data_IF_570340845734
#
_entry.id   IF_570340845734
#
_cell.length_a   1.000
_cell.length_b   1.000
_cell.length_c   1.000
_cell.angle_alpha   90.00
_cell.angle_beta   90.00
_cell.angle_gamma   90.00
#
_symmetry.space_group_name_H-M   'P 1'
#
loop_
_entity.id
_entity.type
_entity.pdbx_description
1 polymer ?
#
# COMPACT_ATOMS: atom_id res chain seq x y z
N UNK A 1 13.88 -6.64 -11.98
CA UNK A 1 15.32 -6.35 -12.98
C UNK A 1 16.30 -5.67 -11.04
N UNK A 2 17.32 -6.62 -10.83
CA UNK A 2 17.64 -6.23 -9.59
C UNK A 2 19.21 -5.92 -9.86
N UNK A 3 19.41 -4.43 -10.70
CA UNK A 3 20.20 -3.88 -11.12
C UNK A 3 21.27 -3.11 -9.90
N UNK A 4 20.46 -2.92 -8.75
CA UNK A 4 21.43 -2.88 -7.99
C UNK A 4 22.01 -1.48 -7.45
N UNK A 5 21.71 -0.42 -8.98
CA UNK A 5 22.42 0.78 -9.38
C UNK A 5 21.79 1.90 -8.00
N UNK A 6 20.63 2.14 -8.08
CA UNK A 6 20.38 3.03 -6.81
C UNK A 6 20.72 3.04 -5.13
N UNK A 7 20.72 1.51 -4.98
CA UNK A 7 21.91 1.18 -3.44
C UNK A 7 22.94 2.09 -3.90
N UNK A 8 23.86 1.89 -4.83
CA UNK A 8 25.42 1.54 -5.16
C UNK A 8 25.56 3.10 -5.06
N UNK A 9 24.92 4.07 -6.06
CA UNK A 9 25.08 5.38 -6.17
C UNK A 9 24.36 6.21 -5.10
N UNK A 10 23.83 5.50 -4.23
CA UNK A 10 22.85 6.20 -2.77
C UNK A 10 21.17 7.43 -3.22
N UNK A 11 21.27 6.83 -4.48
CA UNK A 11 20.26 7.70 -5.33
C UNK A 11 18.89 8.25 -4.05
N UNK A 12 18.47 7.69 -3.30
CA UNK A 12 17.16 7.31 -2.75
C UNK A 12 16.48 7.49 -3.92
N UNK A 13 16.00 6.54 -5.08
CA UNK A 13 15.43 6.93 -6.35
C UNK A 13 15.60 5.76 -6.93
N UNK A 14 14.76 5.23 -7.97
CA UNK A 14 15.37 3.99 -8.98
C UNK A 14 15.94 5.14 -9.97
N UNK A 15 16.73 4.42 -11.09
CA UNK A 15 18.02 4.94 -11.29
C UNK A 15 17.18 5.06 -13.03
N UNK A 16 16.29 4.50 -13.14
CA UNK A 16 15.26 4.71 -14.70
C UNK A 16 14.40 5.48 -14.86
N UNK A 17 15.05 6.93 -14.85
CA UNK A 17 14.28 8.02 -15.51
C UNK A 17 13.43 8.40 -14.59
N UNK A 18 12.32 9.55 -15.36
CA UNK A 18 11.17 10.05 -14.63
C UNK A 18 10.21 9.21 -15.07
N UNK A 19 9.69 7.97 -14.61
CA UNK A 19 8.57 7.23 -14.60
C UNK A 19 7.03 6.98 -13.07
N UNK A 20 6.21 6.77 -13.21
CA UNK A 20 5.69 6.39 -12.43
C UNK A 20 6.02 6.17 -11.15
N UNK A 21 7.41 5.45 -10.59
CA UNK A 21 8.28 4.69 -9.60
C UNK A 21 8.12 6.12 -9.02
N UNK A 22 9.34 6.86 -9.73
CA UNK A 22 9.99 8.12 -9.34
C UNK A 22 9.00 8.87 -8.71
N UNK A 23 8.17 9.41 -9.45
CA UNK A 23 7.46 10.81 -9.43
C UNK A 23 6.54 10.37 -8.02
N UNK A 24 6.22 8.84 -7.66
CA UNK A 24 5.56 8.34 -6.33
C UNK A 24 6.22 8.42 -5.36
N UNK A 25 7.32 7.82 -5.44
CA UNK A 25 8.88 8.54 -4.18
C UNK A 25 8.61 9.66 -3.85
N UNK A 26 9.05 10.94 -5.27
CA UNK A 26 8.77 12.14 -4.36
C UNK A 26 7.51 12.54 -3.34
N UNK A 27 6.31 12.49 -4.10
CA UNK A 27 5.15 12.40 -2.95
C UNK A 27 4.70 11.80 -2.14
N UNK A 28 5.86 10.69 -1.80
CA UNK A 28 5.82 10.16 -0.37
C UNK A 28 6.96 10.81 0.52
N UNK A 29 7.64 11.83 -0.21
CA UNK A 29 8.35 12.54 1.03
C UNK A 29 7.39 13.55 1.75
N UNK A 30 6.65 14.19 0.65
CA UNK A 30 5.09 15.27 1.53
C UNK A 30 3.83 14.34 2.12
N UNK A 31 3.97 13.32 1.64
CA UNK A 31 2.65 12.20 2.07
C UNK A 31 2.95 11.43 3.48
N UNK A 32 1.60 11.74 4.10
CA UNK A 32 1.79 11.33 5.62
C UNK A 32 1.11 9.53 5.48
N UNK A 33 0.95 8.81 4.64
CA UNK A 33 0.70 7.39 4.35
C UNK A 33 0.95 6.95 3.22
N UNK A 34 0.66 5.60 2.70
CA UNK A 34 0.51 5.10 1.59
C UNK A 34 -0.85 3.95 1.32
N UNK A 35 -1.43 4.14 0.81
CA UNK A 35 -2.95 3.27 0.27
C UNK A 35 -2.49 2.76 -0.99
N UNK A 36 -2.54 1.20 -0.96
CA UNK A 36 -2.39 0.56 -2.01
C UNK A 36 -3.33 -0.45 -2.71
N UNK A 37 -4.10 -0.24 -3.54
CA UNK A 37 -5.09 -0.96 -4.55
C UNK A 37 -4.45 -2.05 -5.48
N UNK A 38 -5.52 -2.91 -5.38
CA UNK A 38 -5.03 -4.12 -6.36
C UNK A 38 -6.30 -5.13 -6.88
N UNK A 39 -6.57 -5.24 -8.17
CA UNK A 39 -6.96 -6.84 -8.52
C UNK A 39 -6.38 -7.72 -7.82
N UNK A 40 -7.35 -8.93 -7.65
CA UNK A 40 -6.65 -10.28 -7.70
C UNK A 40 -6.55 -11.00 -9.07
N UNK A 41 -4.87 -11.02 -8.84
CA UNK A 41 -5.10 -12.26 -10.48
C UNK A 41 -4.08 -13.63 -10.28
N UNK A 42 -4.66 -15.10 -9.87
CA UNK A 42 -4.29 -16.26 -9.70
C UNK A 42 -3.75 -15.61 -8.13
N UNK A 43 -4.77 -15.96 -7.21
CA UNK A 43 -4.51 -15.78 -6.18
C UNK A 43 -3.29 -14.56 -5.81
N UNK A 44 -2.76 -13.40 -6.31
CA UNK A 44 -2.08 -12.71 -6.03
C UNK A 44 -2.33 -11.63 -6.78
N UNK A 45 -1.76 -10.56 -6.06
CA UNK A 45 -1.72 -8.70 -6.79
C UNK A 45 -1.65 -8.89 -8.10
N UNK A 46 -1.61 -7.65 -8.87
CA UNK A 46 -1.30 -7.49 -9.88
C UNK A 46 0.07 -7.58 -10.01
N UNK A 47 0.87 -8.04 -11.24
CA UNK A 47 1.99 -7.60 -11.39
C UNK A 47 2.49 -6.63 -12.16
N UNK A 48 2.02 -5.38 -12.09
CA UNK A 48 1.74 -4.14 -12.32
C UNK A 48 2.17 -3.82 -11.22
N UNK A 49 1.14 -3.65 -9.78
CA UNK A 49 1.76 -3.22 -9.02
C UNK A 49 2.60 -3.40 -8.41
N UNK A 50 3.01 -4.98 -7.97
CA UNK A 50 3.67 -5.50 -7.44
C UNK A 50 5.24 -5.28 -7.82
N UNK A 51 5.94 -5.55 -9.04
CA UNK A 51 6.84 -4.65 -9.92
C UNK A 51 6.89 -3.16 -9.49
N UNK A 52 5.93 -2.21 -9.36
CA UNK A 52 5.96 -0.80 -8.91
C UNK A 52 6.54 -1.20 -7.88
N UNK A 53 5.81 -1.56 -6.60
CA UNK A 53 6.09 -1.45 -5.30
C UNK A 53 8.04 -1.65 -5.21
N UNK A 54 8.14 -3.22 -5.54
CA UNK A 54 9.11 -3.56 -5.59
C UNK A 54 10.64 -2.11 -5.88
N UNK A 55 10.50 -2.17 -7.39
CA UNK A 55 11.11 -0.95 -7.26
C UNK A 55 11.12 0.48 -6.95
N UNK A 56 10.12 0.91 -5.96
CA UNK A 56 9.67 1.86 -5.05
C UNK A 56 10.56 1.57 -4.02
N UNK A 57 10.17 0.46 -3.15
CA UNK A 57 10.63 0.39 -1.31
C UNK A 57 11.92 -0.33 -2.01
N UNK A 58 12.38 -0.93 -2.74
CA UNK A 58 14.35 -1.31 -2.77
C UNK A 58 14.84 -0.05 -3.31
N UNK A 59 14.77 0.85 -3.64
CA UNK A 59 15.33 2.19 -4.61
C UNK A 59 15.26 3.23 -3.08
N UNK A 60 14.56 2.94 -2.41
CA UNK A 60 14.27 4.35 -1.44
C UNK A 60 15.09 3.69 0.33
N UNK A 61 14.59 2.47 0.39
CA UNK A 61 15.34 2.10 1.84
C UNK A 61 13.65 2.20 2.65
N UNK A 62 12.76 2.25 2.41
CA UNK A 62 11.44 2.60 2.86
C UNK A 62 11.15 3.97 3.37
N UNK A 63 9.89 3.85 3.64
CA UNK A 63 9.18 4.97 4.32
C UNK A 63 8.76 4.58 5.81
N UNK A 64 9.85 4.39 6.72
CA UNK A 64 9.25 4.13 8.48
C UNK A 64 8.37 5.17 8.85
N UNK A 65 7.49 4.66 9.80
CA UNK A 65 7.13 5.32 10.52
C UNK A 65 5.52 5.66 9.32
N UNK A 66 5.75 6.03 8.63
CA UNK A 66 4.22 6.70 7.62
C UNK A 66 3.19 4.85 7.36
N UNK A 67 1.97 5.30 8.16
CA UNK A 67 1.33 4.32 7.62
C UNK A 67 1.22 3.99 6.55
N UNK A 68 0.40 2.23 6.55
CA UNK A 68 0.45 1.45 5.30
C UNK A 68 -0.69 0.95 4.97
N UNK A 69 -1.49 0.67 4.02
CA UNK A 69 -2.80 -0.07 4.03
C UNK A 69 -3.05 -0.68 2.33
N UNK A 70 -3.02 -2.30 2.64
CA UNK A 70 -3.32 -2.55 1.26
C UNK A 70 -5.25 -2.40 1.42
N UNK A 71 -5.55 -2.72 0.37
CA UNK A 71 -6.73 -2.56 -0.22
C UNK A 71 -7.16 -3.84 -1.85
N UNK A 72 -7.95 -5.08 -1.61
CA UNK A 72 -8.08 -6.22 -2.84
C UNK A 72 -8.87 -6.15 -3.78
N UNK A 73 -9.55 -5.86 -4.49
CA UNK A 73 -10.72 -6.18 -5.35
C UNK A 73 -10.52 -8.11 -5.93
N UNK A 74 -11.55 -8.71 -5.64
CA UNK A 74 -11.57 -9.70 -6.32
C UNK A 74 -13.24 -10.48 -6.79
N UNK A 75 -13.12 -11.31 -7.66
CA UNK A 75 -13.72 -11.72 -7.75
C UNK A 75 -14.89 -12.42 -6.66
N UNK A 76 -14.14 -13.77 -6.40
CA UNK A 76 -14.62 -14.69 -5.56
C UNK A 76 -13.50 -15.25 -4.23
N UNK A 77 -12.16 -15.51 -4.98
CA UNK A 77 -11.49 -16.13 -3.97
C UNK A 77 -10.03 -15.80 -4.19
N UNK A 78 -9.30 -16.16 -3.19
CA UNK A 78 -7.48 -15.41 -3.51
C UNK A 78 -7.21 -14.08 -3.08
N UNK A 79 -8.50 -13.42 -2.45
CA UNK A 79 -8.34 -12.12 -1.89
C UNK A 79 -7.50 -12.16 -0.48
N UNK A 80 -6.92 -12.98 -0.01
CA UNK A 80 -6.30 -12.72 1.79
C UNK A 80 -4.73 -12.85 1.38
N UNK A 81 -4.61 -14.01 -0.18
CA UNK A 81 -3.30 -14.33 -0.23
C UNK A 81 -2.55 -13.17 -0.87
N UNK A 82 -3.69 -12.42 -2.06
CA UNK A 82 -3.03 -11.32 -2.78
C UNK A 82 -2.84 -10.08 -1.25
N UNK A 83 -3.60 -9.90 -0.49
CA UNK A 83 -3.66 -8.83 0.61
C UNK A 83 -2.52 -9.14 1.46
N UNK A 84 -1.88 -10.45 1.84
CA UNK A 84 -0.62 -10.45 2.89
C UNK A 84 0.65 -10.19 1.65
N UNK A 85 0.27 -10.55 0.45
CA UNK A 85 1.40 -10.16 -0.68
C UNK A 85 2.20 -8.61 -0.20
N UNK A 86 0.86 -7.80 -0.15
CA UNK A 86 1.34 -6.37 -0.65
C UNK A 86 1.48 -5.81 0.86
N UNK A 87 0.69 -6.52 2.16
CA UNK A 87 0.93 -6.11 3.28
C UNK A 87 2.79 -6.24 4.03
N UNK A 88 3.12 -7.14 2.97
CA UNK A 88 4.81 -7.75 3.40
C UNK A 88 5.64 -6.25 2.86
N UNK A 89 5.06 -5.43 2.08
CA UNK A 89 5.85 -4.50 1.61
C UNK A 89 5.94 -3.73 2.56
N UNK A 90 5.00 -3.10 3.67
CA UNK A 90 4.61 -2.44 4.50
C UNK A 90 5.33 -3.09 5.80
N UNK A 91 5.43 -3.86 5.87
CA UNK A 91 5.80 -4.61 7.07
C UNK A 91 7.64 -4.80 6.79
N UNK A 92 8.11 -5.44 5.91
CA UNK A 92 9.22 -5.04 5.75
C UNK A 92 9.85 -3.79 5.95
N UNK A 93 9.13 -2.62 5.58
CA UNK A 93 9.37 -1.19 5.56
C UNK A 93 9.59 -0.16 6.65
N UNK A 94 8.95 -1.28 7.97
CA UNK A 94 8.99 -0.66 9.47
C UNK A 94 7.57 0.77 9.11
N UNK A 95 6.40 0.19 8.31
CA UNK A 95 5.45 1.32 8.24
C UNK A 95 3.95 0.10 8.54
N UNK A 96 3.51 1.15 9.85
CA UNK A 96 2.18 0.71 10.77
C UNK A 96 1.27 0.24 9.76
N UNK A 97 0.97 -1.23 9.83
CA UNK A 97 -0.20 -1.56 8.90
C UNK A 97 -1.55 -0.83 9.21
N UNK A 98 -2.48 -0.41 8.47
CA UNK A 98 -3.89 0.04 9.27
C UNK A 98 -4.93 -0.88 9.08
N UNK A 99 -5.23 -1.75 9.31
CA UNK A 99 -6.26 -2.90 9.34
C UNK A 99 -7.41 -1.82 9.38
N UNK A 100 -8.57 -3.21 9.22
CA UNK A 100 -10.22 -2.78 9.39
C UNK A 100 -10.64 -3.83 10.55
N UNK A 101 -12.06 -3.78 10.88
CA UNK A 101 -12.88 -4.56 11.58
C UNK A 101 -12.44 -6.30 11.03
N UNK A 102 -12.39 -6.32 9.39
CA UNK A 102 -11.64 -7.36 8.97
C UNK A 102 -10.84 -7.41 7.69
N UNK A 103 -10.60 -8.18 6.48
CA UNK A 103 -9.64 -7.80 5.31
C UNK A 103 -10.00 -6.95 4.83
N UNK A 104 -9.43 -6.00 4.31
CA UNK A 104 -9.42 -5.07 3.32
C UNK A 104 -9.66 -5.54 1.94
N UNK A 105 -10.75 -6.01 1.73
CA UNK A 105 -11.42 -6.42 0.04
C UNK A 105 -12.94 -6.28 0.00
N UNK A 106 -13.05 -6.53 -1.03
CA UNK A 106 -14.20 -6.14 -1.74
C UNK A 106 -14.50 -7.66 -3.04
N UNK A 107 -15.35 -7.78 -3.06
CA UNK A 107 -15.50 -9.06 -4.13
C UNK A 107 -16.95 -8.60 -5.08
N UNK A 108 -16.99 -8.89 -6.34
CA UNK A 108 -17.63 -8.76 -7.34
C UNK A 108 -16.62 -8.68 -8.74
N UNK A 109 -17.54 -9.09 -9.71
CA UNK A 109 -17.46 -9.03 -11.09
C UNK A 109 -16.95 -7.85 -11.47
N UNK A 110 -17.97 -7.16 -11.24
CA UNK A 110 -18.48 -6.04 -11.80
C UNK A 110 -18.41 -4.89 -10.91
N UNK A 111 -18.66 -3.18 -11.01
CA UNK A 111 -18.58 -2.43 -9.97
C UNK A 111 -20.02 -2.62 -9.51
N UNK A 112 -21.47 -3.26 -10.42
CA UNK A 112 -22.54 -3.06 -9.62
C UNK A 112 -22.74 -4.21 -9.03
N UNK A 113 -22.14 -5.33 -9.16
CA UNK A 113 -21.81 -6.71 -8.17
C UNK A 113 -21.19 -6.23 -6.47
N UNK A 114 -19.76 -5.38 -6.79
CA UNK A 114 -19.41 -5.02 -5.53
C UNK A 114 -20.05 -3.95 -4.77
N UNK A 115 -20.85 -3.27 -5.33
CA UNK A 115 -21.91 -2.49 -4.62
C UNK A 115 -22.60 -3.33 -3.70
N UNK A 116 -22.92 -4.66 -4.09
CA UNK A 116 -23.71 -5.70 -3.70
C UNK A 116 -23.18 -5.91 -2.69
N UNK A 117 -21.87 -6.11 -2.27
CA UNK A 117 -20.88 -6.87 -1.19
C UNK A 117 -21.03 -5.80 0.14
N UNK A 118 -21.87 -5.80 0.52
CA UNK A 118 -22.13 -4.45 1.79
C UNK A 118 -21.19 -5.04 2.70
N UNK A 119 -20.68 -6.06 2.81
CA UNK A 119 -19.37 -6.48 4.44
C UNK A 119 -18.25 -5.96 4.02
N UNK A 120 -17.66 -5.89 3.08
CA UNK A 120 -16.81 -5.70 2.34
C UNK A 120 -16.52 -3.83 1.91
N UNK A 121 -17.80 -3.49 1.69
CA UNK A 121 -17.85 -1.97 1.78
C UNK A 121 -18.13 -1.56 3.15
N UNK A 122 -18.45 -2.16 4.08
CA UNK A 122 -18.60 -1.36 5.27
C UNK A 122 -17.06 -1.58 5.97
N UNK A 123 -16.83 -2.84 5.46
CA UNK A 123 -14.86 -3.04 6.20
C UNK A 123 -14.32 -1.70 5.67
N UNK A 124 -14.63 -1.23 4.51
CA UNK A 124 -13.47 -0.24 3.54
C UNK A 124 -13.87 1.20 4.71
N UNK A 125 -15.02 1.44 4.81
CA UNK A 125 -15.55 2.49 5.52
C UNK A 125 -14.98 2.53 6.84
N UNK A 126 -15.02 1.50 7.79
CA UNK A 126 -14.53 1.57 9.00
C UNK A 126 -12.78 1.85 8.73
N UNK A 127 -11.98 1.03 7.86
CA UNK A 127 -11.08 1.26 7.26
C UNK A 127 -10.91 2.83 7.25
N UNK A 128 -11.70 3.80 6.58
CA UNK A 128 -11.14 5.20 6.11
C UNK A 128 -10.84 5.89 7.60
N UNK A 129 -12.00 5.31 8.79
CA UNK A 129 -12.20 5.94 10.26
C UNK A 129 -10.71 5.58 11.16
N UNK A 130 -10.42 4.36 11.05
CA UNK A 130 -9.20 4.48 11.33
C UNK A 130 -7.99 4.89 11.39
N UNK A 131 -8.10 4.94 9.68
CA UNK A 131 -6.72 5.31 8.65
C UNK A 131 -6.79 6.78 9.64
N UNK A 132 -7.64 7.05 9.66
CA UNK A 132 -7.84 9.04 9.72
C UNK A 132 -7.46 9.35 11.63
N UNK A 133 -7.87 8.09 12.48
CA UNK A 133 -7.40 7.44 13.59
C UNK A 133 -5.87 8.07 14.02
N UNK A 134 -5.21 6.99 12.95
CA UNK A 134 -3.90 6.38 12.62
C UNK A 134 -2.87 7.83 12.43
N UNK A 135 -3.70 8.51 11.34
CA UNK A 135 -3.08 9.73 10.60
C UNK A 135 -2.71 10.68 12.43
N UNK A 136 -3.69 10.96 12.96
CA UNK A 136 -4.06 11.99 14.02
C UNK A 136 -3.19 11.85 14.99
N UNK A 137 -2.90 10.30 15.55
CA UNK A 137 -1.85 9.76 16.40
C UNK A 137 -0.83 10.35 16.26
N UNK A 138 0.02 9.51 15.11
CA UNK A 138 1.40 9.94 14.41
C UNK A 138 1.44 11.12 14.44
N UNK A 139 1.02 11.95 13.69
CA UNK A 139 0.52 13.45 13.45
C UNK A 139 1.07 14.31 15.14
N UNK A 140 0.80 13.78 15.75
CA UNK A 140 0.43 14.51 17.49
C UNK A 140 1.72 13.93 17.75
N UNK A 141 2.90 12.93 17.97
CA UNK A 141 3.61 12.21 18.55
C UNK A 141 5.03 13.09 17.52
N UNK A 142 4.44 13.32 16.16
CA UNK A 142 5.63 14.18 15.75
C UNK A 142 5.41 15.60 16.31
N UNK A 143 4.74 16.05 16.66
CA UNK A 143 5.00 18.07 17.04
C UNK A 143 5.42 17.47 19.03
N UNK A 144 5.59 16.25 19.21
CA UNK A 144 5.66 16.48 20.81
C UNK A 144 7.21 16.09 20.50
N UNK A 145 7.87 15.70 19.70
CA UNK A 145 9.11 16.02 19.44
C UNK A 145 10.31 17.25 19.25
N UNK A 146 9.49 18.33 19.44
CA UNK A 146 10.02 19.46 18.99
C UNK A 146 9.52 19.97 20.00
#
# INVERSE_FOLDING_TARGET
>A
MGCGMCRKNKLGRCIFGEDAVNVVIKKMEECDGLTVGSPVHYAGASGGITSFLDRMFYSTGGFAYKPGAAIVSCRRAGSTAALEQLNKYFMMNNMPLVPSAYWNMVHGNTPEEVEQDLEGLWSCVLWDEIWRGCLNLLMQERRMEF
#
